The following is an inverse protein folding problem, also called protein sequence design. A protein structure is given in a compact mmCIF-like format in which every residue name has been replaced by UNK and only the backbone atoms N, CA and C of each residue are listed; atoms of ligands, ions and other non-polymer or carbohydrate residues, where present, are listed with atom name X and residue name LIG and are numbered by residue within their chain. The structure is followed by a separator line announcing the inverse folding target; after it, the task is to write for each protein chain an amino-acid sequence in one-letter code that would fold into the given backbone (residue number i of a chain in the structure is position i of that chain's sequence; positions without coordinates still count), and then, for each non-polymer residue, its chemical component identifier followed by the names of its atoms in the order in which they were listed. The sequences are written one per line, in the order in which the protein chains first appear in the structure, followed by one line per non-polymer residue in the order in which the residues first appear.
data_IF_973187053261
#
_entry.id   IF_973187053261
#
_cell.length_a   1.000
_cell.length_b   1.000
_cell.length_c   1.000
_cell.angle_alpha   90.00
_cell.angle_beta   90.00
_cell.angle_gamma   90.00
#
_symmetry.space_group_name_H-M   'P 1'
#
loop_
_entity.id
_entity.type
_entity.pdbx_description
1 polymer ?
#
# COMPACT_ATOMS: atom_id res chain seq x y z
N UNK A 1 26.06 -17.69 14.96
CA UNK A 1 25.78 -17.31 13.22
C UNK A 1 26.79 -16.28 13.46
N UNK A 2 27.75 -16.94 12.29
CA UNK A 2 28.95 -15.85 12.21
C UNK A 2 28.31 -15.10 11.27
N UNK A 3 28.42 -13.20 11.31
CA UNK A 3 28.47 -12.51 10.76
C UNK A 3 28.73 -12.47 9.51
N UNK A 4 28.46 -11.97 7.97
CA UNK A 4 28.67 -12.34 7.47
C UNK A 4 29.37 -11.09 7.08
N UNK A 5 30.04 -10.85 6.97
CA UNK A 5 31.29 -9.23 6.40
C UNK A 5 32.05 -8.94 4.98
N UNK A 6 31.47 -9.71 4.22
CA UNK A 6 31.81 -9.85 2.61
C UNK A 6 30.04 -9.18 1.78
N UNK A 7 30.26 -7.65 1.55
CA UNK A 7 29.58 -7.37 0.95
C UNK A 7 28.61 -8.31 -0.23
N UNK A 8 29.38 -9.03 -1.00
CA UNK A 8 28.87 -9.84 -2.06
C UNK A 8 28.44 -11.53 -1.89
N UNK A 9 28.37 -11.58 -0.52
CA UNK A 9 28.20 -12.60 0.17
C UNK A 9 26.86 -11.97 0.76
N UNK A 10 26.45 -10.77 1.31
CA UNK A 10 25.44 -9.94 1.98
C UNK A 10 24.23 -9.90 0.27
N UNK A 11 24.67 -8.65 -0.78
CA UNK A 11 23.67 -8.93 -1.66
C UNK A 11 23.27 -10.43 -2.09
N UNK A 12 24.01 -11.82 -2.08
CA UNK A 12 23.37 -13.14 -2.51
C UNK A 12 22.23 -13.26 -1.41
N UNK A 13 22.51 -13.07 -0.17
CA UNK A 13 21.93 -13.20 1.07
C UNK A 13 20.61 -12.63 0.87
N UNK A 14 20.32 -11.36 0.62
CA UNK A 14 19.32 -10.08 -0.21
C UNK A 14 18.40 -10.87 -1.08
N UNK A 15 19.52 -11.24 -2.05
CA UNK A 15 18.71 -12.15 -3.26
C UNK A 15 17.84 -12.78 -2.99
N UNK A 16 18.32 -13.96 -2.33
CA UNK A 16 17.67 -15.01 -1.28
C UNK A 16 16.54 -15.04 -0.75
N UNK A 17 16.62 -13.91 0.61
CA UNK A 17 15.55 -13.36 1.30
C UNK A 17 14.57 -12.91 0.28
N UNK A 18 14.52 -12.15 -1.12
CA UNK A 18 14.01 -11.43 -1.74
C UNK A 18 13.07 -13.02 -2.74
N UNK A 19 13.76 -13.70 -2.59
CA UNK A 19 13.50 -14.66 -3.38
C UNK A 19 12.29 -15.42 -2.36
N UNK A 20 12.83 -16.04 -1.64
CA UNK A 20 12.12 -16.81 -0.97
C UNK A 20 10.71 -16.31 -0.06
N UNK A 21 10.60 -14.69 0.05
CA UNK A 21 9.74 -13.80 0.47
C UNK A 21 8.54 -13.75 -0.76
N UNK A 22 9.11 -13.71 -1.85
CA UNK A 22 8.11 -13.40 -3.21
C UNK A 22 7.39 -15.12 -3.38
N UNK A 23 7.79 -16.06 -2.50
CA UNK A 23 7.48 -17.48 -3.14
C UNK A 23 6.07 -17.71 -1.72
N UNK A 24 6.83 -17.24 -0.09
CA UNK A 24 6.10 -17.16 0.33
C UNK A 24 4.86 -16.23 0.43
N UNK A 25 4.77 -15.29 -0.17
CA UNK A 25 3.86 -14.23 -0.74
C UNK A 25 3.07 -14.90 -1.53
N UNK A 26 3.08 -15.40 -2.32
CA UNK A 26 2.40 -16.24 -3.68
C UNK A 26 1.89 -17.85 -3.34
N UNK A 27 3.09 -17.87 -2.16
CA UNK A 27 2.01 -19.44 -1.81
C UNK A 27 0.79 -19.14 -0.41
N UNK A 28 1.15 -18.17 0.64
CA UNK A 28 -0.41 -17.45 0.64
C UNK A 28 -1.28 -17.07 0.27
N UNK A 29 -1.25 -16.20 -1.49
CA UNK A 29 -2.39 -15.88 -2.23
C UNK A 29 -3.15 -16.72 -2.91
N UNK A 30 -2.14 -17.80 -3.35
CA UNK A 30 -2.55 -18.90 -3.36
C UNK A 30 -3.42 -20.25 -2.32
N UNK A 31 -2.99 -20.05 -1.27
CA UNK A 31 -3.98 -20.74 0.32
C UNK A 31 -5.06 -19.77 -0.04
N UNK A 32 -5.59 -18.63 -0.17
CA UNK A 32 -6.42 -18.21 0.40
C UNK A 32 -7.16 -17.94 -1.19
N UNK A 33 -6.94 -17.84 -1.86
CA UNK A 33 -7.65 -18.37 -3.48
C UNK A 33 -8.65 -19.38 -3.50
N UNK A 34 -7.58 -20.73 -3.21
CA UNK A 34 -8.04 -21.91 -2.88
C UNK A 34 -9.44 -21.94 -2.20
N UNK A 35 -9.04 -21.61 -1.02
CA UNK A 35 -10.53 -21.12 0.55
C UNK A 35 -11.30 -20.37 -0.14
N UNK A 36 -11.37 -19.56 -1.31
CA UNK A 36 -12.45 -18.73 -2.10
C UNK A 36 -13.23 -19.36 -2.34
N UNK A 37 -12.63 -19.97 -3.30
CA UNK A 37 -13.22 -20.73 -4.59
C UNK A 37 -14.50 -22.24 -3.79
N UNK A 38 -13.21 -22.64 -2.72
CA UNK A 38 -14.23 -23.75 -1.90
C UNK A 38 -14.80 -23.92 -1.05
N UNK A 39 -14.54 -22.54 -0.01
CA UNK A 39 -15.28 -22.07 1.28
C UNK A 39 -16.30 -21.09 1.51
N UNK A 40 -15.99 -20.38 -0.08
CA UNK A 40 -16.69 -18.87 0.02
C UNK A 40 -15.35 -17.77 0.85
N UNK A 41 -15.80 -16.69 0.12
CA UNK A 41 -15.38 -15.01 0.69
C UNK A 41 -15.12 -15.04 1.67
N UNK A 42 -16.25 -15.55 2.40
CA UNK A 42 -16.66 -14.95 4.43
C UNK A 42 -15.15 -16.40 5.01
N UNK A 43 -14.65 -17.36 4.41
CA UNK A 43 -13.60 -17.76 4.99
C UNK A 43 -12.53 -17.63 4.64
N UNK A 44 -12.39 -16.91 3.56
CA UNK A 44 -10.97 -16.38 3.29
C UNK A 44 -10.63 -14.77 4.41
N UNK A 45 -11.36 -14.32 4.38
CA UNK A 45 -11.43 -12.81 5.59
C UNK A 45 -11.19 -13.54 7.17
N UNK A 46 -11.99 -14.35 7.42
CA UNK A 46 -12.21 -14.97 8.87
C UNK A 46 -10.88 -15.98 9.05
N UNK A 47 -9.81 -16.30 7.74
CA UNK A 47 -8.61 -17.10 8.22
C UNK A 47 -7.82 -16.11 8.45
N UNK A 48 -6.61 -16.12 9.37
CA UNK A 48 -6.01 -15.51 9.86
C UNK A 48 -4.64 -15.58 9.28
N UNK A 49 -4.49 -16.47 8.08
CA UNK A 49 -3.90 -15.80 6.72
C UNK A 49 -4.09 -14.34 6.39
N UNK A 50 -5.18 -14.16 5.74
CA UNK A 50 -5.54 -12.92 5.44
C UNK A 50 -4.88 -11.77 6.11
N UNK A 51 -5.51 -11.96 7.53
CA UNK A 51 -4.57 -10.44 8.64
C UNK A 51 -3.21 -10.48 8.08
N UNK A 52 -2.69 -11.43 8.38
CA UNK A 52 -1.02 -11.65 8.31
C UNK A 52 -0.61 -10.85 7.15
N UNK A 53 -1.54 -11.68 5.79
CA UNK A 53 -1.25 -11.11 4.13
C UNK A 53 -1.24 -9.76 4.18
N UNK A 54 -2.16 -8.84 4.92
CA UNK A 54 -2.67 -7.99 4.38
C UNK A 54 -1.64 -7.10 5.42
N UNK A 55 -1.50 -7.24 7.10
CA UNK A 55 -0.19 -6.78 7.93
C UNK A 55 0.98 -6.22 7.36
N UNK A 56 1.21 -7.42 6.57
CA UNK A 56 2.73 -7.53 6.14
C UNK A 56 2.82 -6.99 5.13
N UNK A 57 2.02 -6.43 4.17
CA UNK A 57 1.70 -6.02 2.78
C UNK A 57 1.63 -4.70 3.52
N UNK A 58 0.80 -4.02 4.24
CA UNK A 58 1.33 -2.53 4.69
C UNK A 58 2.41 -2.02 5.43
N UNK A 59 2.87 -3.17 5.89
CA UNK A 59 4.33 -2.72 6.27
C UNK A 59 5.44 -2.77 5.27
N UNK A 60 5.37 -3.87 4.66
CA UNK A 60 6.40 -3.81 3.55
C UNK A 60 6.01 -2.01 2.61
N UNK A 61 4.82 -1.78 2.11
CA UNK A 61 4.42 -0.57 1.50
C UNK A 61 5.22 0.46 2.33
N UNK A 62 4.70 0.54 3.64
CA UNK A 62 5.28 1.46 4.47
C UNK A 62 7.32 1.45 4.52
N UNK A 63 7.25 0.33 4.44
CA UNK A 63 9.16 0.34 3.91
C UNK A 63 9.30 0.53 2.71
N UNK A 64 8.58 0.59 1.57
CA UNK A 64 9.16 0.31 0.45
C UNK A 64 8.61 2.23 0.05
N UNK A 65 7.84 2.86 1.01
CA UNK A 65 7.44 4.44 0.74
C UNK A 65 8.73 5.16 0.74
N UNK A 66 8.98 4.81 1.68
CA UNK A 66 10.39 5.58 1.93
C UNK A 66 11.80 5.58 1.08
N UNK A 67 11.99 4.05 0.64
CA UNK A 67 12.85 3.74 -0.32
C UNK A 67 12.71 5.02 -1.76
N UNK A 68 11.25 4.90 -2.04
CA UNK A 68 10.74 5.49 -3.15
C UNK A 68 10.92 6.52 -3.27
N UNK A 69 10.69 7.33 -2.43
CA UNK A 69 10.77 9.03 -2.25
C UNK A 69 12.41 9.03 -2.54
N UNK A 70 13.18 8.63 -1.82
CA UNK A 70 14.83 8.52 -1.88
C UNK A 70 15.15 8.43 -3.64
N UNK A 71 14.55 7.55 -4.45
CA UNK A 71 14.89 7.09 -5.43
C UNK A 71 13.99 8.57 -6.79
N UNK A 72 12.95 8.90 -5.91
CA UNK A 72 12.26 10.26 -6.62
C UNK A 72 13.60 11.75 -6.14
N UNK A 73 14.32 11.50 -5.43
CA UNK A 73 15.12 13.03 -5.08
C UNK A 73 16.63 12.75 -6.27
N UNK A 74 16.81 11.38 -6.46
CA UNK A 74 18.15 11.39 -7.27
C UNK A 74 18.40 11.71 -8.31
N UNK A 75 17.01 11.79 -9.07
CA UNK A 75 17.28 12.07 -10.57
C UNK A 75 16.44 13.66 -11.22
N UNK A 76 15.51 14.50 -10.26
CA UNK A 76 14.74 15.56 -10.83
C UNK A 76 14.44 16.51 -10.12
N UNK A 77 14.67 17.22 -9.88
CA UNK A 77 13.74 18.71 -9.17
C UNK A 77 12.39 18.20 -8.69
N UNK A 78 11.90 18.20 -8.05
CA UNK A 78 10.50 17.73 -7.67
C UNK A 78 9.87 18.91 -7.91
N UNK A 79 9.23 19.16 -8.85
CA UNK A 79 7.99 20.48 -9.20
C UNK A 79 7.31 20.18 -8.05
N UNK A 80 7.34 20.96 -7.00
CA UNK A 80 6.32 20.85 -5.91
C UNK A 80 5.00 21.38 -6.82
N UNK A 81 4.31 19.88 -6.30
CA UNK A 81 2.87 19.28 -6.82
C UNK A 81 1.96 19.62 -5.60
N UNK A 82 1.47 21.04 -6.07
CA UNK A 82 0.51 21.41 -5.14
C UNK A 82 -0.28 20.26 -4.44
N UNK A 83 -0.57 20.29 -3.59
CA UNK A 83 -1.11 19.72 -2.36
C UNK A 83 -2.75 19.56 -2.58
N UNK A 84 -3.37 20.82 -3.42
CA UNK A 84 -4.69 20.72 -3.87
C UNK A 84 -4.89 19.45 -4.84
N UNK A 85 -4.01 19.48 -6.13
CA UNK A 85 -3.89 18.46 -6.84
C UNK A 85 -4.31 17.03 -6.59
N UNK A 86 -3.20 16.38 -5.18
CA UNK A 86 -3.44 15.46 -4.15
C UNK A 86 -4.91 14.98 -4.26
N UNK A 87 -6.01 16.34 -3.32
CA UNK A 87 -6.49 16.67 -2.83
C UNK A 87 -7.90 16.03 -3.58
N UNK A 88 -7.52 16.75 -5.10
CA UNK A 88 -8.77 16.61 -5.87
C UNK A 88 -8.66 15.10 -6.83
N UNK A 89 -7.43 14.80 -6.79
CA UNK A 89 -7.62 13.12 -7.26
C UNK A 89 -7.67 12.50 -6.08
N UNK A 90 -8.08 12.39 -5.15
CA UNK A 90 -8.42 11.35 -3.84
C UNK A 90 -10.11 11.62 -4.21
N UNK A 91 -10.72 12.57 -4.15
CA UNK A 91 -11.66 13.04 -4.15
C UNK A 91 -12.15 12.35 -5.39
N UNK A 92 -12.13 12.26 -6.68
CA UNK A 92 -12.40 12.08 -7.54
C UNK A 92 -12.00 10.26 -7.76
N UNK A 93 -11.48 9.83 -7.15
CA UNK A 93 -11.55 8.46 -6.71
C UNK A 93 -12.57 7.89 -6.11
N UNK A 94 -12.54 8.42 -5.13
CA UNK A 94 -13.87 8.03 -3.46
C UNK A 94 -14.95 8.33 -4.38
N UNK A 95 -15.04 9.45 -5.35
CA UNK A 95 -16.88 9.33 -6.03
C UNK A 95 -16.85 8.29 -6.86
N UNK A 96 -15.99 7.88 -7.57
CA UNK A 96 -15.77 6.79 -8.52
C UNK A 96 -16.32 5.44 -7.99
N UNK A 97 -15.55 4.87 -6.99
CA UNK A 97 -15.66 3.81 -6.48
C UNK A 97 -17.13 3.78 -5.55
N UNK A 98 -17.73 4.80 -5.20
CA UNK A 98 -18.86 5.52 -4.12
C UNK A 98 -19.96 4.98 -5.55
N UNK A 99 -19.72 5.40 -6.60
CA UNK A 99 -21.40 5.46 -7.64
C UNK A 99 -20.62 3.72 -8.06
N UNK A 100 -19.88 3.60 -8.10
CA UNK A 100 -19.67 1.84 -8.68
C UNK A 100 -19.98 0.78 -7.50
N UNK A 101 -20.10 1.10 -6.26
CA UNK A 101 -21.19 0.11 -5.35
C UNK A 101 -22.58 0.32 -5.33
N UNK A 102 -23.18 1.55 -5.65
CA UNK A 102 -24.05 2.01 -5.90
C UNK A 102 -24.91 1.01 -7.60
N UNK A 103 -24.10 1.17 -8.41
CA UNK A 103 -24.30 0.51 -9.65
C UNK A 103 -24.17 -1.17 -9.36
N UNK A 104 -23.47 -1.89 -8.57
CA UNK A 104 -23.21 -2.81 -8.56
C UNK A 104 -24.32 -3.60 -7.34
N UNK A 105 -24.93 -3.08 -6.08
CA UNK A 105 -25.03 -3.40 -5.41
C UNK A 105 -26.58 -3.32 -5.01
N UNK A 106 -27.10 -2.70 -6.25
CA UNK A 106 -27.96 -1.30 -5.83
C UNK A 106 -28.86 -1.35 -4.04
N UNK A 107 -27.62 -0.98 -3.73
CA UNK A 107 -27.40 -0.77 -2.31
C UNK A 107 -28.05 0.76 -1.63
N UNK A 108 -28.48 1.13 -0.83
CA UNK A 108 -29.18 2.19 0.25
C UNK A 108 -28.44 2.89 -0.30
N UNK A 109 -28.69 4.05 -0.58
CA UNK A 109 -27.81 5.68 -0.53
C UNK A 109 -27.15 5.69 0.31
N UNK A 110 -27.18 5.42 1.76
CA UNK A 110 -26.18 5.60 2.67
C UNK A 110 -25.43 4.75 2.90
N UNK A 111 -25.42 3.83 2.40
CA UNK A 111 -24.27 2.83 2.71
C UNK A 111 -23.42 3.01 1.36
N UNK A 112 -24.00 3.59 0.30
CA UNK A 112 -22.84 3.71 -0.70
C UNK A 112 -22.10 5.08 -0.77
N UNK A 113 -22.81 6.00 0.33
CA UNK A 113 -21.85 7.48 0.93
C UNK A 113 -21.40 7.15 1.91
N UNK A 114 -21.53 6.36 2.40
CA UNK A 114 -20.34 6.00 3.81
C UNK A 114 -19.25 5.16 2.85
N UNK A 115 -19.41 4.18 2.20
CA UNK A 115 -18.47 3.72 1.68
C UNK A 115 -17.06 4.31 0.98
N UNK A 116 -17.93 5.44 -0.24
CA UNK A 116 -17.03 6.45 -0.83
C UNK A 116 -16.26 6.99 0.10
N UNK A 117 -16.57 7.53 1.49
CA UNK A 117 -16.96 8.32 2.50
C UNK A 117 -14.87 7.85 3.00
N UNK A 118 -15.21 6.64 3.53
CA UNK A 118 -14.37 5.67 4.13
C UNK A 118 -13.11 5.56 3.11
N UNK A 119 -13.09 5.30 1.93
CA UNK A 119 -12.21 5.41 0.75
C UNK A 119 -11.80 6.73 0.51
N UNK A 120 -12.65 7.94 0.20
CA UNK A 120 -11.58 9.39 -0.07
C UNK A 120 -10.68 9.68 1.44
N UNK A 121 -11.30 9.28 2.72
CA UNK A 121 -10.46 9.54 3.75
C UNK A 121 -8.96 8.85 3.53
N UNK A 122 -8.92 7.27 3.80
CA UNK A 122 -8.29 6.49 3.27
C UNK A 122 -7.31 6.96 2.73
N UNK A 123 -7.36 7.20 1.62
CA UNK A 123 -6.79 7.85 0.32
C UNK A 123 -5.75 9.06 0.59
N UNK A 124 -7.04 9.80 1.38
CA UNK A 124 -6.56 11.52 1.63
C UNK A 124 -5.37 11.17 2.91
N UNK A 125 -5.44 10.38 4.18
CA UNK A 125 -4.51 10.12 5.05
C UNK A 125 -3.28 10.02 4.46
N UNK A 126 -3.05 8.57 3.48
CA UNK A 126 -2.04 7.90 2.84
C UNK A 126 -1.63 8.79 1.99
N UNK A 127 -2.34 10.13 1.27
CA UNK A 127 -1.45 11.16 0.32
C UNK A 127 -0.86 12.16 1.24
N UNK A 128 -1.61 12.65 2.29
CA UNK A 128 -1.45 13.32 3.25
C UNK A 128 0.06 13.08 4.09
N UNK A 129 -0.14 12.03 4.53
CA UNK A 129 1.52 11.30 5.24
C UNK A 129 2.19 11.92 4.21
N UNK A 130 2.62 11.51 2.87
CA UNK A 130 3.32 11.50 1.85
C UNK A 130 4.00 12.55 1.95
N UNK A 131 2.42 13.51 1.48
CA UNK A 131 3.17 15.01 1.03
C UNK A 131 3.98 15.79 2.70
N UNK A 132 3.52 15.19 3.94
CA UNK A 132 3.98 15.42 5.23
C UNK A 132 5.48 15.54 5.24
N UNK A 133 5.99 13.84 4.78
CA UNK A 133 6.89 13.68 4.79
C UNK A 133 7.90 14.21 3.95
N UNK A 134 7.79 14.52 2.65
CA UNK A 134 8.41 15.25 1.65
C UNK A 134 8.68 16.63 1.74
N UNK A 135 7.54 17.36 2.77
CA UNK A 135 7.77 18.42 3.73
C UNK A 135 8.94 19.04 5.11
N UNK A 136 8.46 17.59 5.35
CA UNK A 136 9.86 17.64 6.48
C UNK A 136 11.14 17.55 5.88
N UNK A 137 11.54 16.86 5.01
CA UNK A 137 12.55 16.36 4.78
C UNK A 137 13.21 17.31 3.80
N UNK A 138 12.15 18.43 3.08
CA UNK A 138 12.77 19.70 2.77
C UNK A 138 12.68 20.58 3.12
N UNK A 139 12.77 20.78 4.82
CA UNK A 139 13.37 21.64 6.00
C UNK A 139 14.38 21.44 6.62
N UNK A 140 14.95 20.04 6.38
CA UNK A 140 16.18 19.67 7.09
C UNK A 140 17.25 19.46 5.79
N UNK A 141 17.06 19.71 4.60
CA UNK A 141 18.23 20.25 3.83
C UNK A 141 18.48 21.61 3.52
N UNK A 142 16.91 22.01 3.90
CA UNK A 142 17.37 23.92 3.91
C UNK A 142 18.66 24.87 5.17
N UNK A 143 18.67 23.37 6.08
CA UNK A 143 19.68 23.63 7.40
C UNK A 143 21.03 23.39 7.09
#
# INVERSE_FOLDING_TARGET
MKLIRDERLVIKNLKNIRIAFAFQTLAMVGILIYDGITRGFNNVTDNPLWLVLILTSVILGYLNLGISVDSYESGKQLRKTPYYLIVIGCLTIGIIFGLLTKITSNSSVQDSTIIGLVIFLCFLATFSFGHFLIKKRSKDEDE
#
